data_IF_013562025095
#
_entry.id   IF_013562025095
#
_cell.length_a   1.000
_cell.length_b   1.000
_cell.length_c   1.000
_cell.angle_alpha   90.00
_cell.angle_beta   90.00
_cell.angle_gamma   90.00
#
_symmetry.space_group_name_H-M   'P 1'
#
loop_
_entity.id
_entity.type
_entity.pdbx_description
1 polymer ?
#
# COMPACT_ATOMS: atom_id res chain seq x y z
N UNK A 1 -2.52 2.16 -31.25
CA UNK A 1 -1.56 2.39 -30.30
C UNK A 1 -1.79 3.06 -29.32
N UNK A 2 -1.78 2.66 -28.12
CA UNK A 2 -1.70 3.50 -26.63
C UNK A 2 -0.78 4.63 -26.47
N UNK A 3 0.04 4.91 -27.26
CA UNK A 3 0.96 6.27 -27.27
C UNK A 3 0.36 6.90 -27.64
N UNK A 4 -1.07 7.11 -28.18
CA UNK A 4 -1.83 8.23 -28.83
C UNK A 4 -2.24 9.28 -27.70
N UNK A 5 -2.71 8.28 -26.24
CA UNK A 5 -3.38 9.02 -25.27
C UNK A 5 -2.55 10.07 -24.74
N UNK A 6 -0.99 9.77 -24.08
CA UNK A 6 -0.21 10.47 -23.58
C UNK A 6 0.71 12.15 -24.40
N UNK A 7 -0.23 12.66 -24.88
CA UNK A 7 -0.15 14.24 -25.57
C UNK A 7 -0.35 15.42 -24.04
N UNK A 8 0.56 15.94 -23.15
CA UNK A 8 -0.30 16.82 -22.64
C UNK A 8 -0.96 17.42 -22.49
N UNK A 9 -2.14 17.90 -23.03
CA UNK A 9 -3.00 18.45 -23.59
C UNK A 9 -4.92 18.14 -23.57
N UNK A 10 -4.48 16.61 -22.86
CA UNK A 10 -5.95 16.42 -22.32
C UNK A 10 -6.69 17.24 -20.97
N UNK A 11 -7.78 17.89 -21.93
CA UNK A 11 -8.70 18.61 -20.53
C UNK A 11 -9.05 18.53 -19.22
N UNK A 12 -8.85 17.07 -19.03
CA UNK A 12 -8.69 16.48 -17.65
C UNK A 12 -7.55 16.30 -16.85
N UNK A 13 -6.59 16.07 -17.36
CA UNK A 13 -5.78 16.60 -16.81
C UNK A 13 -5.24 17.72 -15.91
N UNK A 14 -5.75 19.19 -16.57
CA UNK A 14 -5.48 20.47 -16.21
C UNK A 14 -6.57 20.95 -15.32
N UNK A 15 -7.78 20.05 -15.79
CA UNK A 15 -8.83 19.92 -14.77
C UNK A 15 -8.89 20.63 -13.38
N UNK A 16 -8.44 19.78 -12.92
CA UNK A 16 -8.18 20.18 -11.43
C UNK A 16 -7.16 21.26 -10.38
N UNK A 17 -6.10 21.49 -11.36
CA UNK A 17 -5.38 22.53 -11.31
C UNK A 17 -6.27 24.07 -11.34
N UNK A 18 -6.99 24.11 -12.42
CA UNK A 18 -7.51 25.31 -13.16
C UNK A 18 -8.60 25.59 -11.78
N UNK A 19 -9.60 24.46 -11.88
CA UNK A 19 -10.42 24.35 -10.81
C UNK A 19 -10.18 25.14 -9.42
N UNK A 20 -8.77 24.51 -9.08
CA UNK A 20 -8.65 24.92 -7.90
C UNK A 20 -7.94 26.70 -7.72
N UNK A 21 -7.28 26.85 -8.88
CA UNK A 21 -7.06 28.43 -9.42
C UNK A 21 -8.53 29.13 -9.24
N UNK A 22 -9.29 28.65 -9.68
CA UNK A 22 -10.26 29.47 -10.34
C UNK A 22 -11.34 30.13 -8.65
N UNK A 23 -11.06 28.39 -8.11
CA UNK A 23 -12.27 28.26 -6.73
C UNK A 23 -11.40 29.38 -5.88
N UNK A 24 -10.19 29.53 -5.97
CA UNK A 24 -8.80 30.28 -4.92
C UNK A 24 -9.22 31.98 -5.23
N UNK A 25 -8.92 32.25 -6.45
CA UNK A 25 -8.92 33.44 -7.22
C UNK A 25 -10.69 34.24 -6.86
N UNK A 26 -11.51 33.06 -6.81
CA UNK A 26 -13.15 33.26 -6.75
C UNK A 26 -13.33 34.10 -5.14
N UNK A 27 -12.44 33.29 -4.32
CA UNK A 27 -12.55 33.23 -2.88
C UNK A 27 -12.20 34.85 -2.19
N UNK A 28 -10.79 35.30 -2.92
CA UNK A 28 -10.19 36.10 -2.77
C UNK A 28 -11.01 37.68 -3.47
N UNK A 29 -11.41 37.36 -4.52
CA UNK A 29 -12.11 38.37 -5.29
C UNK A 29 -13.27 38.88 -4.73
N UNK A 30 -14.33 38.11 -3.93
CA UNK A 30 -15.60 38.10 -3.49
C UNK A 30 -14.62 38.79 -2.10
N UNK A 31 -13.60 37.95 -1.06
CA UNK A 31 -13.21 38.92 0.09
C UNK A 31 -12.95 39.67 -0.26
N UNK A 32 -12.11 40.58 -1.22
CA UNK A 32 -12.27 41.83 -1.69
C UNK A 32 -13.13 42.90 -1.99
N UNK A 33 -13.71 42.09 -2.57
CA UNK A 33 -15.39 43.06 -3.15
C UNK A 33 -16.22 43.42 -1.72
N UNK A 34 -16.32 42.68 -0.93
CA UNK A 34 -16.82 42.84 0.54
C UNK A 34 -16.06 43.94 1.14
N UNK A 35 -14.57 44.07 1.09
CA UNK A 35 -13.82 44.39 2.00
C UNK A 35 -13.55 45.96 1.53
N UNK A 36 -14.05 45.92 0.31
CA UNK A 36 -14.06 47.39 -0.67
C UNK A 36 -14.61 48.35 -0.10
N UNK A 37 -15.87 48.38 0.39
CA UNK A 37 -16.83 48.74 1.09
C UNK A 37 -17.96 49.52 -0.45
N UNK A 38 -18.34 48.47 -1.59
CA UNK A 38 -18.75 48.81 -2.11
C UNK A 38 -20.36 47.97 -2.12
N UNK A 39 -19.71 47.39 -1.30
CA UNK A 39 -21.18 46.31 -0.68
C UNK A 39 -21.71 46.86 0.56
N UNK A 40 -22.90 47.62 1.04
CA UNK A 40 -23.16 47.59 2.08
C UNK A 40 -24.43 46.63 2.70
N UNK A 41 -24.19 45.48 3.57
CA UNK A 41 -25.06 44.46 3.58
C UNK A 41 -25.96 45.32 4.63
N UNK A 42 -25.90 46.29 5.24
CA UNK A 42 -26.46 46.16 6.80
C UNK A 42 -27.98 46.82 6.47
N UNK A 43 -28.09 47.27 4.79
CA UNK A 43 -29.31 47.98 4.81
C UNK A 43 -30.39 47.05 4.54
N UNK A 44 -30.01 45.71 4.40
CA UNK A 44 -31.63 44.91 3.27
C UNK A 44 -30.84 43.42 3.98
N UNK A 45 -31.47 42.41 4.60
CA UNK A 45 -31.65 41.36 5.24
C UNK A 45 -31.88 40.07 3.98
N UNK A 46 -32.26 40.51 2.96
CA UNK A 46 -31.83 39.75 1.90
C UNK A 46 -30.17 39.94 1.16
N UNK A 47 -29.61 41.24 0.77
CA UNK A 47 -28.06 40.96 0.92
C UNK A 47 -27.58 40.48 1.94
N UNK A 48 -27.57 40.26 3.16
CA UNK A 48 -26.91 39.61 4.36
C UNK A 48 -27.30 37.62 4.08
N UNK A 49 -28.45 37.91 3.77
CA UNK A 49 -28.60 35.82 3.08
C UNK A 49 -27.82 35.29 1.88
N UNK A 50 -27.46 36.76 0.89
CA UNK A 50 -26.84 36.48 0.05
C UNK A 50 -25.23 36.01 0.29
N UNK A 51 -24.71 37.42 1.16
CA UNK A 51 -23.24 37.08 1.45
C UNK A 51 -23.24 35.96 2.25
N UNK A 52 -24.02 35.40 3.38
CA UNK A 52 -24.06 34.23 3.75
C UNK A 52 -24.08 32.71 3.01
N UNK A 53 -24.56 32.76 2.07
CA UNK A 53 -24.99 31.72 0.92
C UNK A 53 -23.41 31.62 0.46
N UNK A 54 -22.85 32.90 0.20
CA UNK A 54 -21.58 32.69 -0.83
C UNK A 54 -20.40 32.47 0.33
N UNK A 55 -20.36 33.26 1.36
CA UNK A 55 -19.20 32.64 2.62
C UNK A 55 -19.50 30.74 2.31
N UNK A 56 -20.50 30.62 2.99
CA UNK A 56 -20.54 28.85 2.76
C UNK A 56 -20.21 28.43 1.57
N UNK A 57 -21.17 28.76 0.58
CA UNK A 57 -20.55 27.79 -0.57
C UNK A 57 -19.17 27.83 -0.69
N UNK A 58 -18.11 29.20 -0.34
CA UNK A 58 -16.54 29.22 -0.32
C UNK A 58 -16.05 28.35 0.04
N UNK A 59 -16.47 28.49 1.64
CA UNK A 59 -15.75 27.75 2.64
C UNK A 59 -15.99 26.55 2.30
N UNK A 60 -17.00 25.62 2.06
CA UNK A 60 -16.96 23.89 1.43
C UNK A 60 -16.26 23.73 0.40
N UNK A 61 -16.23 25.27 -0.87
CA UNK A 61 -14.90 24.60 -2.10
C UNK A 61 -13.38 24.56 -1.32
N UNK A 62 -13.43 25.51 -0.57
CA UNK A 62 -12.22 25.53 -0.27
C UNK A 62 -11.28 24.23 1.11
N UNK A 63 -12.58 23.98 2.00
CA UNK A 63 -12.36 22.58 2.47
C UNK A 63 -12.23 21.70 1.64
N UNK A 64 -12.74 21.90 0.29
CA UNK A 64 -12.85 20.15 -0.65
C UNK A 64 -11.12 20.56 -1.18
N UNK A 65 -10.48 21.51 -1.81
CA UNK A 65 -9.05 21.66 -2.05
C UNK A 65 -8.39 21.67 -1.18
N UNK A 66 -8.57 22.00 -0.03
CA UNK A 66 -7.41 21.99 1.40
C UNK A 66 -7.22 19.91 0.86
N UNK A 67 -8.56 19.09 1.48
CA UNK A 67 -8.38 17.70 1.51
C UNK A 67 -8.28 17.03 0.56
N UNK A 68 -7.93 17.44 -1.16
CA UNK A 68 -7.30 17.06 -2.30
C UNK A 68 -6.16 17.02 -2.11
N UNK A 69 -5.12 18.14 -1.54
CA UNK A 69 -3.88 18.75 -1.02
C UNK A 69 -3.50 18.17 0.26
N UNK A 70 -4.22 18.17 1.00
CA UNK A 70 -3.67 17.29 2.36
C UNK A 70 -4.09 16.12 1.97
N UNK A 71 -4.76 15.53 1.14
CA UNK A 71 -5.29 14.24 1.13
C UNK A 71 -3.72 13.39 0.33
N UNK A 72 -3.34 14.45 -0.54
CA UNK A 72 -2.91 13.18 -1.52
C UNK A 72 -1.29 12.83 -1.52
N UNK A 73 -0.23 13.36 -0.37
CA UNK A 73 1.31 12.95 -0.51
C UNK A 73 1.45 12.20 1.36
N UNK A 74 1.04 12.31 2.11
CA UNK A 74 1.31 11.47 3.46
C UNK A 74 0.14 10.99 4.20
N UNK A 75 -1.18 11.81 3.85
CA UNK A 75 -2.89 11.30 4.65
C UNK A 75 -3.30 9.43 3.83
N UNK A 76 -2.70 9.20 2.11
CA UNK A 76 -3.33 8.58 1.85
C UNK A 76 -2.39 7.21 2.33
N UNK A 77 -1.39 7.46 2.53
CA UNK A 77 -0.45 6.68 2.77
C UNK A 77 -0.85 5.88 4.50
N UNK A 78 -1.17 6.83 5.51
CA UNK A 78 -1.64 6.52 6.70
C UNK A 78 -2.86 6.12 6.58
N UNK A 79 -3.45 6.54 5.50
CA UNK A 79 -5.17 5.69 5.58
C UNK A 79 -5.19 4.52 4.97
N UNK A 80 -4.56 4.17 4.08
CA UNK A 80 -4.30 2.97 3.19
C UNK A 80 -3.94 1.84 4.04
N UNK A 81 -2.29 2.12 5.06
CA UNK A 81 -2.02 1.34 6.21
C UNK A 81 -3.01 1.02 7.35
N UNK A 82 -3.66 2.37 7.55
CA UNK A 82 -4.78 1.72 8.60
C UNK A 82 -6.08 1.26 8.10
N UNK A 83 -6.60 1.57 6.92
CA UNK A 83 -7.19 0.50 6.01
C UNK A 83 -7.30 -0.65 5.79
N UNK A 84 -6.34 -1.36 5.92
CA UNK A 84 -5.56 -2.64 5.05
C UNK A 84 -5.20 -3.01 6.37
N UNK A 85 -5.02 -2.62 7.50
CA UNK A 85 -4.71 -2.66 8.76
C UNK A 85 -6.02 -3.02 9.37
N UNK A 86 -7.37 -2.75 9.24
CA UNK A 86 -8.48 -2.52 9.90
C UNK A 86 -8.70 -3.61 9.30
N UNK A 87 -8.72 -3.73 8.14
CA UNK A 87 -9.51 -5.07 6.98
C UNK A 87 -8.55 -6.06 7.46
N UNK A 88 -7.49 -6.29 7.87
CA UNK A 88 -6.53 -7.44 8.27
C UNK A 88 -7.24 -7.51 9.59
N UNK A 89 -7.02 -6.84 10.72
CA UNK A 89 -7.71 -7.03 11.54
C UNK A 89 -9.05 -7.95 12.13
N UNK A 90 -9.70 -7.29 11.60
CA UNK A 90 -11.11 -7.44 11.24
C UNK A 90 -10.89 -8.88 10.74
N UNK A 91 -10.72 -9.59 9.48
CA UNK A 91 -10.42 -10.97 9.37
C UNK A 91 -9.87 -11.95 10.10
N UNK A 92 -8.80 -11.24 11.13
CA UNK A 92 -8.01 -12.45 11.96
C UNK A 92 -8.88 -12.26 13.31
N UNK A 93 -9.98 -11.33 13.72
CA UNK A 93 -10.93 -11.17 14.74
C UNK A 93 -12.17 -12.19 14.31
N UNK A 94 -12.85 -12.13 12.78
CA UNK A 94 -13.33 -12.56 12.30
C UNK A 94 -12.98 -14.53 12.45
N UNK A 95 -12.01 -14.77 11.72
CA UNK A 95 -11.46 -16.32 12.50
C UNK A 95 -10.98 -16.76 13.22
N UNK A 96 -10.81 -15.64 14.75
CA UNK A 96 -11.12 -16.21 15.65
C UNK A 96 -12.41 -16.21 16.53
N UNK A 97 -13.43 -15.61 16.01
CA UNK A 97 -15.00 -16.39 16.24
C UNK A 97 -15.40 -17.12 15.62
N UNK A 98 -14.79 -17.33 14.24
CA UNK A 98 -15.47 -18.40 13.52
C UNK A 98 -14.52 -20.34 14.32
N UNK A 99 -13.18 -19.92 15.01
CA UNK A 99 -12.42 -21.10 15.69
C UNK A 99 -13.18 -21.36 16.86
N UNK A 100 -13.57 -20.15 17.67
CA UNK A 100 -14.33 -20.00 19.01
C UNK A 100 -15.30 -20.69 18.55
N UNK A 101 -16.27 -20.70 17.50
CA UNK A 101 -17.58 -20.98 17.45
C UNK A 101 -17.53 -22.76 17.13
N UNK A 102 -16.84 -23.06 16.39
CA UNK A 102 -16.74 -24.80 16.08
C UNK A 102 -16.19 -25.22 17.13
N UNK A 103 -14.95 -25.10 18.27
CA UNK A 103 -14.57 -25.32 19.59
C UNK A 103 -16.21 -25.79 20.74
N UNK A 104 -17.04 -24.65 20.38
CA UNK A 104 -18.05 -24.82 21.01
C UNK A 104 -19.03 -25.54 20.82
N UNK A 105 -19.15 -25.84 19.46
CA UNK A 105 -20.05 -26.74 19.14
C UNK A 105 -19.52 -28.51 18.96
N UNK A 106 -18.17 -28.54 19.61
CA UNK A 106 -18.02 -29.81 19.72
C UNK A 106 -17.72 -30.67 21.22
N UNK A 107 -18.16 -29.79 22.04
CA UNK A 107 -18.74 -30.28 23.48
C UNK A 107 -20.20 -30.70 23.88
N UNK A 108 -21.01 -31.01 23.13
CA UNK A 108 -22.47 -31.38 23.67
C UNK A 108 -22.70 -32.68 23.54
N UNK A 109 -23.17 -33.09 24.92
CA UNK A 109 -22.81 -34.52 24.63
C UNK A 109 -24.92 -35.41 24.33
N UNK A 110 -25.10 -36.36 24.59
CA UNK A 110 -26.48 -36.37 23.56
C UNK A 110 -27.67 -36.77 24.40
N UNK A 111 -28.41 -36.49 24.04
CA UNK A 111 -29.98 -36.37 24.95
C UNK A 111 -30.71 -36.59 24.02
N UNK A 112 -31.83 -37.66 23.69
CA UNK A 112 -32.72 -38.00 22.86
C UNK A 112 -33.80 -37.22 21.90
N UNK A 113 -34.50 -37.86 21.14
CA UNK A 113 -35.43 -37.78 19.87
C UNK A 113 -36.77 -37.45 20.61
N UNK A 114 -37.23 -36.47 19.32
CA UNK A 114 -38.35 -36.52 18.91
C UNK A 114 -38.95 -35.17 18.72
N UNK A 115 -40.13 -34.67 17.40
CA UNK A 115 -40.33 -35.37 16.12
C UNK A 115 -40.50 -34.25 15.11
N UNK A 116 -40.32 -34.58 13.78
CA UNK A 116 -40.32 -34.01 12.53
C UNK A 116 -41.75 -33.48 12.38
N UNK A 117 -41.78 -32.09 11.26
CA UNK A 117 -42.57 -31.46 10.80
C UNK A 117 -42.11 -30.95 9.51
N UNK A 118 -42.49 -30.54 8.72
CA UNK A 118 -42.72 -31.34 7.34
C UNK A 118 -41.39 -29.74 5.91
N UNK A 119 -41.55 -30.49 4.38
CA UNK A 119 -40.64 -29.82 4.22
C UNK A 119 -41.29 -28.72 2.90
N UNK A 120 -40.40 -27.58 2.82
CA UNK A 120 -40.77 -26.59 1.66
C UNK A 120 -39.83 -26.86 1.07
N UNK A 121 -40.60 -26.42 -0.19
CA UNK A 121 -39.80 -26.18 -2.19
C UNK A 121 -38.03 -25.47 -1.89
N UNK A 122 -37.92 -26.04 -3.21
CA UNK A 122 -36.38 -25.69 -3.66
C UNK A 122 -36.95 -23.70 -4.57
N UNK A 123 -36.52 -22.99 -4.14
CA UNK A 123 -36.19 -21.94 -4.91
C UNK A 123 -34.34 -21.66 -5.90
N UNK A 124 -34.95 -21.55 -7.07
CA UNK A 124 -34.08 -21.85 -8.15
C UNK A 124 -33.53 -20.38 -7.91
N UNK A 125 -31.79 -19.89 -8.13
CA UNK A 125 -31.43 -18.81 -8.26
C UNK A 125 -31.37 -18.43 -9.78
N UNK A 126 -31.48 -16.89 -9.73
CA UNK A 126 -31.95 -16.39 -11.38
C UNK A 126 -30.77 -16.10 -12.44
N UNK A 127 -30.57 -16.04 -13.50
CA UNK A 127 -29.91 -16.40 -14.44
C UNK A 127 -28.55 -15.41 -14.77
N UNK A 128 -27.30 -15.74 -14.95
CA UNK A 128 -26.49 -14.94 -15.52
C UNK A 128 -26.25 -14.27 -16.65
N UNK A 129 -26.73 -12.54 -17.37
CA UNK A 129 -26.31 -12.56 -18.54
C UNK A 129 -24.55 -12.16 -18.62
N UNK A 130 -24.48 -13.14 -19.70
CA UNK A 130 -23.04 -12.50 -20.55
C UNK A 130 -23.42 -11.91 -21.63
N UNK A 131 -22.29 -11.01 -21.87
CA UNK A 131 -22.27 -10.60 -23.26
C UNK A 131 -21.18 -10.80 -23.88
N UNK A 132 -21.15 -11.51 -25.29
CA UNK A 132 -20.36 -12.10 -26.12
C UNK A 132 -19.32 -11.63 -26.43
N UNK A 133 -17.94 -12.54 -27.11
CA UNK A 133 -17.08 -12.48 -27.50
C UNK A 133 -17.38 -12.19 -28.72
N UNK A 134 -16.32 -11.25 -29.62
CA UNK A 134 -16.10 -10.93 -31.35
C UNK A 134 -14.98 -10.12 -31.30
N UNK A 135 -14.05 -10.20 -32.24
CA UNK A 135 -12.90 -10.98 -32.21
C UNK A 135 -11.90 -10.10 -32.68
N UNK A 136 -10.01 -10.10 -32.93
CA UNK A 136 -9.04 -9.10 -33.01
C UNK A 136 -9.01 -8.81 -34.46
N UNK A 137 -7.97 -7.59 -34.51
CA UNK A 137 -7.48 -7.91 -35.74
C UNK A 137 -5.79 -7.49 -35.92
N UNK A 138 -4.94 -8.85 -35.71
CA UNK A 138 -3.43 -8.19 -36.03
C UNK A 138 -2.10 -8.02 -34.94
N UNK A 139 -1.73 -8.94 -35.10
CA UNK A 139 -0.37 -8.85 -34.37
C UNK A 139 1.12 -8.20 -35.67
N UNK A 140 1.78 -7.17 -35.48
CA UNK A 140 3.11 -7.34 -35.66
C UNK A 140 3.80 -8.42 -35.63
N UNK A 141 5.40 -8.29 -36.74
CA UNK A 141 6.02 -9.53 -36.20
C UNK A 141 7.06 -9.57 -35.27
N UNK A 142 6.97 -11.08 -34.50
CA UNK A 142 7.87 -11.41 -33.42
C UNK A 142 9.10 -11.25 -33.79
N UNK A 143 9.99 -10.30 -33.11
CA UNK A 143 11.62 -10.17 -32.99
C UNK A 143 12.35 -11.69 -32.33
N UNK A 144 13.59 -12.10 -32.81
CA UNK A 144 14.13 -13.56 -32.68
C UNK A 144 13.77 -14.03 -31.35
N UNK A 145 12.98 -14.88 -31.45
CA UNK A 145 12.89 -16.16 -29.88
C UNK A 145 14.10 -16.87 -30.10
N UNK A 146 15.12 -16.20 -29.31
CA UNK A 146 16.10 -17.53 -28.73
C UNK A 146 15.37 -18.68 -27.45
N UNK A 147 15.95 -19.65 -28.28
CA UNK A 147 14.78 -20.79 -27.64
C UNK A 147 15.18 -20.99 -26.05
N UNK A 148 14.50 -20.42 -25.53
CA UNK A 148 14.70 -20.68 -23.63
C UNK A 148 14.50 -22.32 -23.45
N UNK A 149 15.40 -22.96 -22.77
CA UNK A 149 15.21 -24.67 -21.64
C UNK A 149 13.81 -24.34 -21.72
N UNK A 150 13.22 -25.22 -21.68
CA UNK A 150 11.91 -25.81 -20.97
C UNK A 150 11.96 -25.65 -19.65
N UNK A 151 11.07 -24.85 -18.71
CA UNK A 151 10.86 -24.83 -17.19
C UNK A 151 11.22 -26.66 -16.40
N UNK A 152 12.33 -26.16 -15.71
CA UNK A 152 12.21 -26.93 -14.34
C UNK A 152 10.98 -27.08 -13.74
N UNK A 153 10.47 -28.34 -13.35
CA UNK A 153 9.22 -28.44 -12.63
C UNK A 153 9.96 -28.40 -11.34
N UNK A 154 9.41 -27.11 -10.14
CA UNK A 154 9.02 -27.08 -8.94
C UNK A 154 10.66 -26.63 -8.61
N UNK A 155 10.43 -25.29 -8.97
CA UNK A 155 11.41 -24.43 -7.88
C UNK A 155 10.84 -24.94 -6.17
N UNK A 156 11.88 -24.82 -5.12
CA UNK A 156 11.70 -25.83 -3.82
C UNK A 156 10.55 -24.16 -3.36
N UNK A 157 9.73 -23.95 -2.68
CA UNK A 157 8.83 -23.32 -1.69
C UNK A 157 9.71 -23.78 -0.45
N UNK A 158 10.21 -22.62 -0.12
CA UNK A 158 10.94 -22.24 1.37
C UNK A 158 10.00 -22.64 2.49
N UNK A 159 10.98 -23.31 3.30
CA UNK A 159 9.93 -23.89 4.83
C UNK A 159 9.55 -22.35 5.39
N UNK A 160 8.47 -22.41 6.27
CA UNK A 160 8.14 -21.43 7.31
C UNK A 160 8.79 -21.23 8.08
N UNK A 161 10.33 -22.23 8.69
CA UNK A 161 11.23 -21.51 9.30
C UNK A 161 12.19 -20.47 8.35
N UNK A 162 12.19 -20.55 7.13
CA UNK A 162 13.09 -19.98 5.77
C UNK A 162 12.68 -18.91 5.97
N UNK A 163 11.32 -18.58 5.96
CA UNK A 163 10.44 -17.88 5.54
C UNK A 163 10.92 -16.75 7.26
N UNK A 164 10.44 -17.35 8.41
CA UNK A 164 10.84 -16.71 9.64
C UNK A 164 12.17 -16.17 9.46
N UNK A 165 13.48 -16.72 9.26
CA UNK A 165 14.31 -16.64 9.60
C UNK A 165 14.65 -15.41 8.62
N UNK A 166 14.16 -15.13 7.37
CA UNK A 166 14.55 -14.26 6.13
C UNK A 166 13.85 -12.76 6.55
N UNK A 167 12.77 -12.98 7.65
CA UNK A 167 11.77 -12.17 8.25
C UNK A 167 12.39 -11.03 9.01
N UNK A 168 13.26 -12.22 9.97
CA UNK A 168 13.86 -11.56 11.33
C UNK A 168 14.99 -11.00 10.65
N UNK A 169 15.87 -11.70 9.61
CA UNK A 169 17.11 -11.12 8.79
C UNK A 169 16.56 -9.71 8.37
N UNK A 170 15.40 -9.26 7.49
CA UNK A 170 15.09 -8.30 7.38
C UNK A 170 14.48 -7.50 8.40
N UNK A 171 14.03 -7.54 9.14
CA UNK A 171 13.59 -6.70 10.36
C UNK A 171 14.59 -6.39 10.99
N UNK A 172 15.99 -6.95 11.15
CA UNK A 172 17.46 -6.62 11.39
C UNK A 172 17.93 -5.75 10.56
N UNK A 173 18.15 -5.55 10.05
CA UNK A 173 18.57 -4.60 8.43
C UNK A 173 17.73 -3.72 8.54
N UNK A 174 16.33 -3.25 8.47
CA UNK A 174 15.41 -2.15 8.78
C UNK A 174 16.25 -1.45 9.97
N UNK A 175 15.84 -2.06 11.40
CA UNK A 175 16.26 -1.66 13.02
C UNK A 175 17.69 -0.80 12.57
N UNK A 176 19.14 -1.91 11.79
CA UNK A 176 20.06 -1.22 11.93
C UNK A 176 20.42 -0.37 11.44
N UNK A 177 19.38 0.43 10.19
CA UNK A 177 19.27 1.88 9.12
C UNK A 177 18.43 2.63 10.12
N UNK A 178 17.46 2.34 10.36
CA UNK A 178 16.12 3.21 11.16
C UNK A 178 16.06 3.18 12.59
N UNK A 179 17.38 3.02 13.47
CA UNK A 179 16.97 2.56 14.95
C UNK A 179 17.62 3.92 15.74
N UNK A 180 16.34 4.12 16.75
CA UNK A 180 16.71 5.16 17.18
C UNK A 180 15.21 6.07 17.64
N UNK A 181 14.87 6.28 18.89
CA UNK A 181 14.40 7.05 19.31
C UNK A 181 14.39 8.43 18.58
N UNK A 182 13.42 9.41 17.68
CA UNK A 182 13.22 10.63 17.01
C UNK A 182 12.09 11.09 17.52
N UNK A 183 11.91 12.45 18.35
CA UNK A 183 11.04 13.19 18.33
C UNK A 183 11.71 14.81 18.07
N UNK A 184 10.78 15.06 16.98
CA UNK A 184 11.26 16.46 16.47
C UNK A 184 10.14 17.25 16.46
N UNK A 185 10.19 18.53 17.00
CA UNK A 185 9.25 18.92 17.17
C UNK A 185 8.66 19.69 16.13
N UNK A 186 9.08 19.85 14.67
CA UNK A 186 9.20 20.53 13.38
C UNK A 186 8.38 19.33 12.80
N UNK A 187 8.55 17.79 12.76
CA UNK A 187 8.31 16.42 12.09
C UNK A 187 6.68 16.38 12.46
N UNK A 188 6.27 16.57 11.11
CA UNK A 188 4.81 16.18 11.33
C UNK A 188 4.44 14.42 11.84
N UNK A 189 5.05 13.84 11.59
CA UNK A 189 5.18 12.52 11.85
C UNK A 189 5.01 11.87 13.14
N UNK A 190 5.77 13.13 14.04
CA UNK A 190 5.92 12.96 15.78
C UNK A 190 7.24 11.93 15.58
N UNK A 191 6.48 11.62 17.32
CA UNK A 191 7.79 10.32 18.06
C UNK A 191 7.96 9.03 16.96
N UNK A 192 8.99 8.59 16.71
CA UNK A 192 8.92 7.41 15.86
C UNK A 192 10.57 6.99 16.85
N UNK A 193 10.07 5.94 16.73
CA UNK A 193 11.02 4.75 16.99
C UNK A 193 10.87 3.13 16.55
N UNK A 194 12.46 2.83 15.94
CA UNK A 194 12.03 1.67 15.24
C UNK A 194 11.88 1.79 14.06
N UNK A 195 11.18 2.76 13.68
CA UNK A 195 10.64 3.61 11.99
C UNK A 195 9.04 3.40 12.24
N UNK A 196 8.94 3.24 13.33
CA UNK A 196 7.44 3.09 14.10
C UNK A 196 6.84 4.32 14.74
N UNK A 197 6.37 5.22 13.36
CA UNK A 197 5.79 6.61 14.02
C UNK A 197 4.40 6.18 15.26
N UNK A 198 4.34 7.22 15.73
CA UNK A 198 3.17 6.95 17.00
C UNK A 198 2.01 7.07 15.99
N UNK A 199 1.62 7.76 15.29
CA UNK A 199 0.41 7.55 14.30
C UNK A 199 0.28 5.95 13.97
N UNK A 200 1.39 5.53 13.68
CA UNK A 200 1.25 3.77 13.57
C UNK A 200 1.16 2.86 14.88
N UNK A 201 1.86 3.07 15.64
CA UNK A 201 1.84 2.66 16.74
C UNK A 201 0.45 2.69 17.52
N UNK A 202 -0.51 4.30 17.45
CA UNK A 202 -1.92 4.90 18.01
C UNK A 202 -2.79 3.73 17.06
N UNK A 203 -2.55 3.34 15.56
CA UNK A 203 -3.99 2.22 14.91
C UNK A 203 -3.01 1.08 15.06
N UNK A 204 -2.10 0.74 14.93
CA UNK A 204 -1.82 -0.43 15.92
C UNK A 204 -2.22 -1.06 17.11
N UNK A 205 -2.05 -0.29 18.13
CA UNK A 205 -3.04 -0.43 19.41
C UNK A 205 -4.53 -0.13 19.84
N UNK A 206 -4.84 0.45 18.77
CA UNK A 206 -6.24 0.90 18.30
C UNK A 206 -6.84 1.78 19.70
N UNK A 207 -5.90 2.67 20.02
CA UNK A 207 -5.82 3.40 21.41
C UNK A 207 -4.84 4.17 21.89
N UNK A 208 -5.18 5.57 22.19
CA UNK A 208 -4.80 6.78 22.31
C UNK A 208 -3.17 5.84 22.92
N UNK A 209 -1.79 6.40 22.20
CA UNK A 209 -0.82 6.48 22.15
C UNK A 209 0.35 7.35 22.70
N UNK A 210 0.91 7.35 23.79
CA UNK A 210 1.95 8.92 24.08
C UNK A 210 3.20 8.57 23.48
N UNK A 211 4.33 9.67 23.35
CA UNK A 211 5.55 9.45 22.91
C UNK A 211 6.40 8.80 23.93
N UNK A 212 5.93 8.54 25.40
CA UNK A 212 6.72 7.26 25.92
C UNK A 212 6.40 6.08 25.59
N UNK A 213 5.15 5.82 25.19
CA UNK A 213 4.45 4.40 24.10
C UNK A 213 5.99 4.33 23.33
N UNK A 214 5.75 5.41 22.39
CA UNK A 214 6.79 4.98 21.18
C UNK A 214 7.99 5.05 21.53
N UNK A 215 8.61 5.48 22.97
CA UNK A 215 10.06 5.60 23.47
C UNK A 215 10.40 4.06 24.08
N UNK A 216 9.40 3.30 24.59
CA UNK A 216 9.28 2.24 25.35
C UNK A 216 9.34 1.21 24.60
N UNK A 217 8.50 1.28 22.99
CA UNK A 217 8.16 0.02 21.78
C UNK A 217 8.91 -0.62 22.25
N UNK A 218 8.09 -2.32 22.02
CA UNK A 218 9.23 -3.43 22.49
C UNK A 218 9.61 -4.39 20.92
N UNK A 219 10.91 -4.63 20.65
CA UNK A 219 11.50 -4.97 19.48
C UNK A 219 10.38 -6.17 19.11
N UNK A 220 9.60 -6.61 20.05
CA UNK A 220 9.01 -7.79 19.81
C UNK A 220 7.29 -7.07 18.84
N UNK A 221 6.60 -6.26 19.65
CA UNK A 221 5.78 -5.58 18.69
C UNK A 221 6.14 -4.69 18.11
N UNK A 222 7.14 -4.27 17.82
CA UNK A 222 7.74 -3.89 16.25
C UNK A 222 7.99 -4.54 15.33
N UNK A 223 8.50 -6.02 15.71
CA UNK A 223 8.37 -6.81 14.93
C UNK A 223 6.67 -7.14 13.87
N UNK A 224 6.02 -7.03 15.25
CA UNK A 224 4.81 -7.87 14.70
C UNK A 224 3.58 -6.70 13.43
N UNK A 225 4.21 -5.44 13.88
CA UNK A 225 3.80 -4.65 13.54
C UNK A 225 4.17 -4.47 12.05
N UNK A 226 5.64 -5.00 11.82
CA UNK A 226 5.89 -5.24 10.67
C UNK A 226 5.89 -6.17 10.25
N UNK A 227 5.25 -7.10 10.12
CA UNK A 227 5.02 -8.61 9.81
C UNK A 227 3.27 -8.20 8.89
N UNK A 228 2.50 -7.13 10.10
CA UNK A 228 1.06 -7.40 9.75
C UNK A 228 1.11 -6.32 8.97
N UNK A 229 2.01 -5.34 8.30
CA UNK A 229 1.80 -3.82 7.88
C UNK A 229 2.45 -4.10 6.77
N UNK A 230 3.44 -4.83 6.25
CA UNK A 230 4.63 -4.44 5.52
C UNK A 230 4.15 -6.02 4.46
N UNK A 231 5.10 -7.20 5.50
CA UNK A 231 5.15 -8.40 5.24
C UNK A 231 4.42 -9.45 4.61
N UNK A 232 2.74 -9.18 5.28
CA UNK A 232 1.34 -9.64 4.26
C UNK A 232 0.91 -9.07 3.73
N UNK A 233 0.99 -7.89 3.86
CA UNK A 233 0.15 -7.14 2.01
C UNK A 233 1.23 -7.39 1.23
N UNK A 234 2.52 -7.20 1.20
CA UNK A 234 3.56 -7.70 -0.13
C UNK A 234 3.85 -8.98 0.00
N UNK A 235 2.65 -10.37 0.29
CA UNK A 235 2.68 -11.28 0.10
C UNK A 235 4.29 -11.88 0.66
N UNK A 236 4.70 -11.80 1.23
CA UNK A 236 6.64 -12.13 1.36
C UNK A 236 6.91 -13.37 1.55
N UNK A 237 5.82 -13.98 2.12
CA UNK A 237 5.71 -16.11 2.53
C UNK A 237 5.68 -16.13 1.10
N UNK A 238 5.20 -15.64 0.14
CA UNK A 238 4.78 -16.40 -1.30
C UNK A 238 6.03 -15.65 -2.55
N UNK A 239 6.80 -15.34 -1.94
CA UNK A 239 8.21 -14.76 -2.83
C UNK A 239 9.11 -15.44 -2.52
N UNK A 240 10.10 -16.04 -3.55
CA UNK A 240 10.98 -16.71 -3.29
C UNK A 240 12.16 -15.59 -2.25
N UNK A 241 12.98 -16.79 -1.34
CA UNK A 241 14.16 -15.97 -0.53
C UNK A 241 14.91 -15.35 -1.43
N UNK A 242 14.92 -13.93 -0.96
CA UNK A 242 16.45 -12.59 -0.94
C UNK A 242 14.87 -11.93 -2.00
N UNK A 243 13.89 -12.70 -2.97
CA UNK A 243 13.14 -11.49 -3.41
C UNK A 243 12.56 -10.60 -2.50
N UNK A 244 11.68 -11.53 -1.43
CA UNK A 244 10.48 -11.07 -0.03
C UNK A 244 11.41 -10.18 0.59
N UNK A 245 13.04 -10.02 0.83
CA UNK A 245 13.95 -9.02 1.58
C UNK A 245 13.94 -7.64 0.82
N UNK A 246 14.10 -7.70 -0.63
CA UNK A 246 14.51 -6.51 -1.32
C UNK A 246 12.90 -5.56 -1.41
N UNK A 247 12.16 -6.81 -1.62
CA UNK A 247 10.80 -6.26 -1.78
C UNK A 247 9.81 -5.39 -0.51
N UNK A 248 10.25 -6.37 0.69
CA UNK A 248 10.17 -5.76 2.14
C UNK A 248 10.27 -4.81 2.90
N UNK A 249 12.07 -4.71 2.01
CA UNK A 249 13.00 -3.17 2.92
C UNK A 249 12.23 -2.32 2.32
N UNK A 250 11.81 -2.05 0.35
CA UNK A 250 11.77 -1.25 -0.05
C UNK A 250 10.03 -0.96 0.11
N UNK A 251 9.76 -2.02 0.73
CA UNK A 251 8.54 -1.45 1.34
C UNK A 251 8.08 -0.58 2.76
N UNK A 252 9.14 -0.81 3.10
CA UNK A 252 9.61 0.03 4.28
C UNK A 252 9.57 1.22 4.13
N UNK A 253 11.04 1.84 3.18
CA UNK A 253 11.40 2.53 2.96
C UNK A 253 10.52 3.76 1.89
N UNK A 254 10.23 3.02 1.11
CA UNK A 254 9.23 4.02 0.18
C UNK A 254 7.57 3.60 0.28
N UNK A 255 7.20 2.69 0.57
CA UNK A 255 5.81 2.26 0.99
C UNK A 255 5.67 1.10 -0.14
N UNK A 256 4.06 0.22 0.45
CA UNK A 256 3.52 -1.22 0.06
C UNK A 256 3.69 -1.00 -1.21
N UNK A 257 2.75 0.09 -1.75
CA UNK A 257 2.76 0.16 -3.58
C UNK A 257 3.59 0.32 -4.43
N UNK A 258 4.36 0.96 -3.94
CA UNK A 258 5.42 1.37 -4.66
C UNK A 258 6.29 -0.02 -4.80
N UNK A 259 6.86 -0.22 -3.47
CA UNK A 259 7.58 -1.84 -3.82
C UNK A 259 6.92 -2.73 -4.77
N UNK A 260 5.49 -2.96 -4.49
CA UNK A 260 4.72 -3.99 -5.63
C UNK A 260 4.99 -3.56 -6.72
N UNK A 261 4.52 -2.17 -7.03
CA UNK A 261 4.54 -1.46 -8.37
C UNK A 261 6.22 -1.94 -9.06
N UNK A 262 7.43 -1.27 -8.49
CA UNK A 262 8.37 -1.82 -9.16
C UNK A 262 8.70 -3.47 -8.67
N UNK A 263 7.98 -4.55 -8.46
CA UNK A 263 8.61 -6.01 -8.60
C UNK A 263 7.38 -6.07 -10.09
N UNK A 264 6.50 -5.44 -10.28
CA UNK A 264 5.75 -5.78 -11.21
C UNK A 264 6.47 -5.26 -12.58
N UNK A 265 6.96 -4.24 -12.61
CA UNK A 265 7.73 -3.83 -13.57
C UNK A 265 8.97 -4.97 -13.84
N UNK A 266 9.41 -5.09 -12.58
CA UNK A 266 10.69 -6.06 -13.05
C UNK A 266 10.15 -7.31 -14.03
N UNK A 267 9.09 -8.35 -13.27
CA UNK A 267 8.75 -9.12 -13.79
C UNK A 267 7.61 -9.05 -15.00
N UNK A 268 7.56 -7.92 -15.45
CA UNK A 268 6.74 -7.23 -16.30
C UNK A 268 5.41 -7.82 -16.81
N UNK A 269 4.93 -7.22 -15.68
CA UNK A 269 3.50 -7.35 -15.54
C UNK A 269 2.21 -6.05 -15.40
N UNK A 270 1.21 -6.02 -15.35
CA UNK A 270 0.47 -4.76 -15.16
C UNK A 270 0.90 -3.87 -13.54
N UNK A 271 1.26 -2.59 -13.54
CA UNK A 271 1.76 -1.91 -12.37
C UNK A 271 0.66 -1.08 -11.51
N UNK A 272 -0.27 -2.34 -11.06
CA UNK A 272 -1.56 -1.82 -10.43
C UNK A 272 -1.12 -2.07 -9.00
N UNK A 273 0.16 -2.00 -8.25
CA UNK A 273 0.46 -1.79 -6.77
C UNK A 273 0.24 -3.26 -5.79
N UNK A 274 -0.71 -3.84 -6.48
CA UNK A 274 -1.11 -5.07 -5.83
C UNK A 274 -0.44 -6.82 -6.13
N UNK A 275 0.19 -7.36 -4.84
CA UNK A 275 0.92 -8.52 -5.47
C UNK A 275 -0.44 -9.35 -5.48
N UNK A 276 -0.72 -10.08 -6.72
CA UNK A 276 -1.68 -10.76 -7.03
C UNK A 276 -1.43 -12.16 -7.31
N UNK A 277 -2.42 -13.32 -7.99
CA UNK A 277 -1.38 -14.10 -8.75
C UNK A 277 -0.94 -13.92 -9.79
N UNK A 278 -1.26 -13.00 -10.58
CA UNK A 278 -0.49 -12.56 -11.74
C UNK A 278 1.08 -12.22 -11.47
N UNK A 279 1.14 -11.43 -10.37
CA UNK A 279 2.70 -11.38 -9.88
C UNK A 279 3.23 -12.42 -9.43
N UNK A 280 2.96 -13.30 -8.59
CA UNK A 280 3.14 -14.32 -8.32
C UNK A 280 3.54 -15.28 -9.22
N UNK A 281 2.85 -15.90 -10.61
CA UNK A 281 3.40 -16.35 -11.11
C UNK A 281 4.22 -15.69 -12.23
N UNK A 282 4.16 -14.41 -12.59
CA UNK A 282 5.64 -14.21 -13.49
C UNK A 282 7.08 -14.36 -12.19
N UNK A 283 6.88 -13.78 -10.70
CA UNK A 283 7.85 -14.14 -10.21
C UNK A 283 8.62 -15.54 -10.28
N UNK A 284 7.57 -16.32 -10.61
CA UNK A 284 7.66 -18.13 -10.07
C UNK A 284 8.10 -18.10 -11.57
N UNK A 285 7.96 -17.48 -12.40
CA UNK A 285 8.90 -18.11 -13.94
C UNK A 285 10.15 -17.42 -13.95
N UNK A 286 10.73 -16.38 -13.35
CA UNK A 286 11.78 -15.68 -12.75
C UNK A 286 13.10 -16.35 -12.10
N UNK A 287 14.16 -16.56 -12.60
CA UNK A 287 15.02 -16.86 -12.29
C UNK A 287 15.11 -15.95 -10.53
N UNK A 288 15.28 -15.92 -9.27
CA UNK A 288 15.27 -15.03 -8.10
C UNK A 288 16.63 -14.10 -8.25
N UNK A 289 17.23 -14.99 -8.38
CA UNK A 289 18.61 -13.75 -8.60
C UNK A 289 18.78 -12.22 -9.25
N UNK A 290 18.08 -12.90 -10.81
CA UNK A 290 17.92 -11.80 -12.01
C UNK A 290 16.38 -11.17 -11.03
N UNK A 291 15.91 -11.38 -10.33
CA UNK A 291 14.45 -10.30 -10.19
C UNK A 291 15.30 -9.61 -8.82
N UNK A 292 16.09 -9.71 -7.69
CA UNK A 292 16.90 -9.29 -7.34
C UNK A 292 17.45 -8.12 -7.48
N UNK A 293 18.14 -8.35 -8.53
CA UNK A 293 18.99 -7.56 -9.63
C UNK A 293 18.33 -6.12 -10.16
N UNK A 294 17.27 -7.13 -10.71
CA UNK A 294 16.74 -5.84 -11.54
C UNK A 294 15.94 -5.40 -10.63
N UNK A 295 14.84 -5.61 -9.43
CA UNK A 295 14.36 -4.82 -8.84
C UNK A 295 15.40 -3.75 -8.06
N UNK A 296 16.60 -4.16 -7.38
CA UNK A 296 17.73 -3.49 -7.32
C UNK A 296 18.38 -2.16 -8.19
N UNK A 297 18.23 -2.20 -9.47
CA UNK A 297 18.03 -1.22 -10.52
C UNK A 297 17.18 -0.76 -10.34
N UNK A 298 15.91 -0.83 -10.46
CA UNK A 298 14.48 -0.36 -10.59
C UNK A 298 14.62 0.99 -8.94
N UNK A 299 15.09 0.24 -7.99
CA UNK A 299 15.35 0.96 -6.86
C UNK A 299 16.02 2.17 -7.05
N UNK A 300 17.46 1.52 -7.10
CA UNK A 300 18.60 2.99 -7.13
C UNK A 300 17.72 3.64 -8.39
N UNK A 301 17.43 3.39 -9.60
CA UNK A 301 16.67 4.88 -10.25
C UNK A 301 15.48 5.38 -9.65
N UNK A 302 14.80 5.04 -8.85
CA UNK A 302 13.96 5.35 -7.94
C UNK A 302 14.64 6.14 -7.29
N UNK A 303 15.41 6.16 -6.40
CA UNK A 303 16.15 7.14 -5.56
C UNK A 303 17.12 8.10 -6.33
N UNK A 304 17.53 7.82 -7.13
CA UNK A 304 18.23 8.69 -8.01
C UNK A 304 17.20 10.09 -8.66
N UNK A 305 16.09 10.00 -8.41
CA UNK A 305 15.24 10.34 -9.07
C UNK A 305 14.51 11.69 -7.92
N UNK A 306 15.13 11.10 -6.84
CA UNK A 306 14.39 11.93 -5.80
C UNK A 306 14.54 13.91 -5.65
N UNK A 307 14.55 14.38 -5.04
CA UNK A 307 15.24 16.20 -4.80
C UNK A 307 16.54 15.81 -3.88
N UNK A 308 16.52 14.78 -2.79
CA UNK A 308 17.11 14.88 -1.71
C UNK A 308 18.16 14.12 -1.99
N UNK A 309 18.72 13.40 -3.15
CA UNK A 309 19.86 12.94 -4.56
C UNK A 309 21.41 13.20 -3.61
N UNK A 310 21.19 14.43 -3.88
CA UNK A 310 22.30 14.98 -3.55
C UNK A 310 23.37 14.70 -2.16
N UNK A 311 22.31 14.83 -1.14
CA UNK A 311 22.25 14.55 0.20
C UNK A 311 22.43 13.34 0.85
N UNK A 312 21.84 12.93 0.36
CA UNK A 312 21.64 11.38 1.07
C UNK A 312 21.72 9.91 0.30
N UNK A 313 22.07 10.57 -1.37
CA UNK A 313 22.26 9.73 -2.07
C UNK A 313 23.48 8.25 -2.02
N UNK A 314 24.35 8.65 -1.53
CA UNK A 314 25.14 7.39 -0.84
C UNK A 314 24.67 6.86 0.27
N UNK A 315 23.99 7.19 1.16
CA UNK A 315 23.09 5.96 1.91
C UNK A 315 22.06 5.22 1.58
N UNK A 316 21.58 6.09 0.88
CA UNK A 316 20.95 4.81 -0.23
C UNK A 316 21.57 4.07 -1.34
N UNK A 317 22.45 4.51 -1.44
CA UNK A 317 23.47 3.46 -2.46
C UNK A 317 24.05 2.29 -1.63
N UNK A 318 24.31 2.56 -0.32
CA UNK A 318 25.16 1.79 0.32
C UNK A 318 24.16 0.56 1.16
N UNK A 319 22.84 1.07 1.32
CA UNK A 319 21.56 0.63 1.64
C UNK A 319 21.37 -0.50 0.89
N UNK A 320 20.98 -0.34 -0.91
CA UNK A 320 20.83 -1.30 -1.52
C UNK A 320 21.92 -2.13 -1.81
N UNK A 321 23.33 -2.01 -2.27
CA UNK A 321 23.88 -3.29 -1.69
C UNK A 321 24.07 -3.70 -0.57
N UNK A 322 23.36 -3.58 0.63
CA UNK A 322 23.58 -4.26 1.43
C UNK A 322 22.76 -4.98 1.63
N UNK A 323 21.48 -4.73 0.87
CA UNK A 323 19.83 -5.49 0.71
C UNK A 323 20.24 -6.38 0.14
N UNK A 324 20.96 -6.57 -1.32
CA UNK A 324 21.30 -6.97 -2.36
C UNK A 324 22.28 -8.36 -1.60
N UNK A 325 22.81 -7.97 -0.85
CA UNK A 325 24.21 -8.86 -0.79
C UNK A 325 23.17 -9.69 0.55
N UNK A 326 22.46 -9.56 1.55
CA UNK A 326 21.59 -10.13 2.34
C UNK A 326 20.72 -11.20 1.42
N UNK A 327 20.13 -10.72 0.33
CA UNK A 327 18.93 -11.16 -0.57
C UNK A 327 19.79 -12.45 -1.00
N UNK A 328 20.79 -12.22 -0.92
CA UNK A 328 21.83 -13.40 -2.02
C UNK A 328 22.50 -14.57 -0.81
N UNK A 329 22.69 -14.33 0.68
CA UNK A 329 23.38 -14.74 1.44
C UNK A 329 21.77 -15.79 2.10
N UNK A 330 20.69 -15.09 1.74
CA UNK A 330 19.30 -16.00 1.99
C UNK A 330 19.25 -16.99 1.08
N UNK A 331 19.67 -16.97 -0.46
CA UNK A 331 19.18 -17.72 -1.01
C UNK A 331 20.55 -18.79 -0.97
N UNK A 332 21.39 -18.55 -0.78
CA UNK A 332 22.62 -19.58 -0.70
C UNK A 332 22.53 -20.51 0.15
N UNK A 333 22.08 -20.16 1.91
CA UNK A 333 21.70 -20.76 2.64
C UNK A 333 20.83 -21.24 2.58
N UNK A 334 19.67 -21.40 1.80
CA UNK A 334 18.66 -22.25 1.32
C UNK A 334 18.78 -23.71 0.43
N UNK A 335 19.81 -22.92 -0.92
CA UNK A 335 20.54 -24.12 -1.99
C UNK A 335 21.58 -25.07 -0.52
N UNK A 336 22.17 -25.07 0.06
CA UNK A 336 22.48 -25.60 1.09
C UNK A 336 21.92 -26.69 1.83
N UNK A 337 20.70 -26.23 2.06
CA UNK A 337 19.97 -26.98 3.12
C UNK A 337 19.22 -28.03 2.60
N UNK A 338 19.17 -27.92 1.14
CA UNK A 338 18.19 -28.43 0.39
C UNK A 338 18.59 -29.69 -0.64
#
# INVERSE_FOLDING_TARGET
TLAQIASPSSPSVLAAPILSLVVVLGFFGALAFIISGRFDPTSDTAKLQIVNIVIGALTAGFATVLNFWLGSSQGSKNKDLANFSLQHIQALQAGRAQAAARVGADTEAPSPAAPKAPPASPATPPPAVVPAFVPSPSAPPAAPVVQARAPVAGAPSASTADKDAAFQACVALVLKNEGGFVDDPDDPGGATNMGITIGTLRAWRGQPVTVEDVRTLSQQEARAIYRANYWNPLKCDELPLGVDMVVFDFGVNAGIRRSAMTLQQVVGVAQDGIIGPETLAAVAKSAPAEVVDRFGTARLAYYKALRDWPEFGKGWTDREAESQSEARALMSQSVATA
#
